data_IF_946714463109
#
_entry.id   IF_946714463109
#
_cell.length_a   1.000
_cell.length_b   1.000
_cell.length_c   1.000
_cell.angle_alpha   90.00
_cell.angle_beta   90.00
_cell.angle_gamma   90.00
#
_symmetry.space_group_name_H-M   'P 1'
#
loop_
_entity.id
_entity.type
_entity.pdbx_description
1 polymer ?
#
# COMPACT_ATOMS: atom_id res chain seq x y z
N UNK A 1 2.24 -36.85 23.07
CA UNK A 1 2.89 -34.61 23.09
C UNK A 1 3.76 -34.83 21.75
N UNK A 2 3.21 -34.34 20.57
CA UNK A 2 3.66 -33.78 19.41
C UNK A 2 3.97 -32.51 18.99
N UNK A 3 5.17 -32.41 18.77
CA UNK A 3 6.44 -31.43 18.95
C UNK A 3 5.18 -29.78 18.30
N UNK A 4 5.37 -28.52 18.93
CA UNK A 4 4.77 -27.35 18.68
C UNK A 4 5.39 -27.41 16.90
N UNK A 5 4.82 -26.66 16.42
CA UNK A 5 4.82 -25.90 15.14
C UNK A 5 5.70 -24.57 14.98
N UNK A 6 7.02 -24.51 15.09
CA UNK A 6 7.62 -23.46 14.79
C UNK A 6 7.19 -22.58 13.51
N UNK A 7 6.45 -21.50 13.95
CA UNK A 7 6.45 -20.32 12.92
C UNK A 7 7.72 -20.17 12.51
N UNK A 8 7.73 -20.48 11.01
CA UNK A 8 8.31 -19.78 10.16
C UNK A 8 8.35 -18.66 10.12
N UNK A 9 8.96 -17.78 10.40
CA UNK A 9 9.20 -16.41 10.00
C UNK A 9 9.59 -16.29 8.84
N UNK A 10 8.49 -15.67 7.66
CA UNK A 10 8.88 -15.49 6.46
C UNK A 10 10.02 -14.72 6.86
N UNK A 11 11.13 -14.81 5.89
CA UNK A 11 12.67 -13.99 5.88
C UNK A 11 12.04 -12.62 5.30
N UNK A 12 12.24 -11.44 6.05
CA UNK A 12 12.00 -10.24 5.42
C UNK A 12 13.25 -9.90 4.55
N UNK A 13 12.43 -9.28 3.32
CA UNK A 13 13.07 -9.02 1.92
C UNK A 13 13.76 -7.41 2.44
N UNK A 14 13.58 -6.71 2.85
CA UNK A 14 14.28 -5.14 3.06
C UNK A 14 13.41 -4.50 2.31
N UNK A 15 12.40 -4.86 1.65
CA UNK A 15 11.40 -3.62 0.82
C UNK A 15 9.91 -3.65 1.25
N UNK A 16 9.73 -2.34 0.60
CA UNK A 16 8.31 -1.96 1.23
C UNK A 16 7.20 -2.89 1.09
N UNK A 17 7.50 -4.00 0.60
CA UNK A 17 6.45 -6.05 0.33
C UNK A 17 7.00 -6.65 1.87
N UNK A 18 7.54 -5.99 2.86
CA UNK A 18 7.55 -6.29 4.05
C UNK A 18 7.18 -5.48 5.13
N UNK A 19 6.19 -4.75 4.48
CA UNK A 19 4.96 -3.56 4.93
C UNK A 19 3.56 -4.34 4.30
N UNK A 20 3.53 -4.77 3.78
CA UNK A 20 2.13 -4.90 3.12
C UNK A 20 1.69 -6.12 3.24
N UNK A 21 0.55 -6.35 3.58
CA UNK A 21 -0.13 -7.52 4.02
C UNK A 21 -1.44 -7.41 2.98
N UNK A 22 -1.65 -8.33 2.18
CA UNK A 22 -2.53 -8.03 1.30
C UNK A 22 -4.00 -8.68 1.58
N UNK A 23 -4.93 -8.06 1.71
CA UNK A 23 -6.31 -8.22 1.71
C UNK A 23 -7.29 -9.04 0.59
N UNK A 24 -6.84 -8.55 -0.54
CA UNK A 24 -7.26 -9.14 -1.98
C UNK A 24 -6.39 -9.11 -2.94
N UNK A 25 -6.93 -10.21 -3.68
CA UNK A 25 -6.06 -10.67 -4.96
C UNK A 25 -4.88 -9.19 -5.35
N UNK A 26 -4.21 -9.54 -5.84
CA UNK A 26 -3.56 -8.76 -7.04
C UNK A 26 -3.97 -8.63 -8.40
N UNK A 27 -4.17 -6.98 -8.69
CA UNK A 27 -4.24 -6.77 -10.37
C UNK A 27 -3.86 -7.90 -11.57
N UNK A 28 -4.64 -8.09 -12.12
CA UNK A 28 -4.21 -9.08 -12.91
C UNK A 28 -2.97 -8.18 -13.94
N UNK A 29 -1.58 -9.11 -13.86
CA UNK A 29 -0.35 -8.99 -14.78
C UNK A 29 0.55 -8.07 -13.60
N UNK A 30 0.04 -7.83 -12.57
CA UNK A 30 0.87 -6.45 -11.30
C UNK A 30 1.54 -7.34 -10.33
N UNK A 31 2.05 -6.98 -9.63
CA UNK A 31 2.43 -6.92 -7.99
C UNK A 31 1.86 -6.64 -7.39
N UNK A 32 0.44 -5.52 -7.59
CA UNK A 32 0.03 -4.73 -6.66
C UNK A 32 -1.26 -5.33 -6.19
N UNK A 33 -1.32 -5.57 -5.06
CA UNK A 33 -2.38 -6.00 -4.27
C UNK A 33 -3.51 -4.94 -4.44
N UNK A 34 -5.02 -5.46 -4.87
CA UNK A 34 -6.89 -4.79 -4.54
C UNK A 34 -6.71 -4.01 -3.43
N UNK A 35 -6.06 -4.13 -2.22
CA UNK A 35 -6.06 -3.88 -1.14
C UNK A 35 -5.34 -4.48 -0.47
N UNK A 36 -4.77 -3.42 0.73
CA UNK A 36 -3.76 -4.50 1.38
C UNK A 36 -4.25 -3.65 2.98
N UNK A 37 -3.26 -4.07 4.16
CA UNK A 37 -2.51 -3.30 5.23
C UNK A 37 -1.29 -2.69 5.00
N UNK A 38 -0.94 -1.66 5.38
CA UNK A 38 -0.09 -0.62 5.11
C UNK A 38 0.37 -0.60 6.40
N UNK A 39 1.69 -1.35 7.19
CA UNK A 39 2.63 -1.21 8.24
C UNK A 39 3.43 0.26 7.78
N UNK A 40 3.39 0.79 8.60
CA UNK A 40 3.97 2.17 9.09
C UNK A 40 4.51 2.70 10.61
N UNK A 41 5.70 2.95 10.66
CA UNK A 41 6.40 2.83 11.99
C UNK A 41 5.46 1.89 12.96
N UNK A 42 4.73 2.19 13.77
CA UNK A 42 4.04 1.23 15.07
C UNK A 42 2.42 1.42 14.83
N UNK A 43 1.93 1.91 13.68
CA UNK A 43 0.61 2.54 13.15
C UNK A 43 0.32 1.33 12.48
N UNK A 44 -0.92 0.78 11.85
CA UNK A 44 -1.38 0.16 10.03
C UNK A 44 -2.84 0.77 9.71
N UNK A 45 -2.39 1.49 8.51
CA UNK A 45 -3.50 1.69 7.72
C UNK A 45 -4.26 0.79 6.82
N UNK A 46 -5.34 0.78 6.38
CA UNK A 46 -5.92 -0.55 5.34
C UNK A 46 -5.88 0.47 4.12
N UNK A 47 -5.65 -0.11 3.03
CA UNK A 47 -5.51 0.69 1.68
C UNK A 47 -6.67 -0.10 0.81
N UNK A 48 -7.73 1.19 0.43
CA UNK A 48 -8.70 0.52 -0.20
C UNK A 48 -7.99 0.23 -1.81
N UNK A 49 -9.10 -0.21 -2.61
CA UNK A 49 -8.83 -1.03 -3.99
C UNK A 49 -8.76 0.69 -4.80
N UNK A 50 -9.95 1.41 -4.66
CA UNK A 50 -9.85 2.99 -4.89
C UNK A 50 -8.67 3.82 -4.86
N UNK A 51 -7.52 3.30 -3.89
CA UNK A 51 -6.09 4.11 -3.86
C UNK A 51 -5.28 2.91 -4.53
N UNK A 52 -5.35 2.20 -5.23
CA UNK A 52 -4.64 1.34 -5.29
C UNK A 52 -4.80 1.23 -7.11
N UNK A 53 -5.90 1.84 -7.20
CA UNK A 53 -6.14 1.37 -8.93
C UNK A 53 -5.26 2.26 -10.01
N UNK A 54 -5.14 4.00 -9.50
CA UNK A 54 -3.81 4.18 -10.10
C UNK A 54 -2.24 3.34 -9.99
N UNK A 55 -2.39 3.42 -8.92
CA UNK A 55 -0.85 2.59 -9.21
C UNK A 55 -0.73 1.50 -10.29
N UNK A 56 -1.57 0.32 -9.99
CA UNK A 56 -2.28 -0.25 -10.89
C UNK A 56 -2.43 -0.38 -12.46
N UNK A 57 -3.37 0.95 -12.89
CA UNK A 57 -3.24 1.65 -13.99
C UNK A 57 -1.86 1.81 -14.73
N UNK A 58 -1.30 2.55 -14.01
CA UNK A 58 -0.01 2.75 -14.62
C UNK A 58 0.88 1.48 -14.50
N UNK A 59 0.96 1.00 -14.07
CA UNK A 59 2.10 -0.72 -13.94
C UNK A 59 1.18 -1.33 -15.58
N UNK A 60 0.05 -1.26 -15.47
CA UNK A 60 -0.60 -1.88 -16.55
C UNK A 60 -0.39 -1.08 -17.42
N UNK A 61 -0.35 0.04 -18.27
CA UNK A 61 -0.12 0.85 -19.32
C UNK A 61 1.29 0.49 -19.30
N UNK A 62 2.27 0.60 -18.54
CA UNK A 62 3.99 0.38 -18.65
C UNK A 62 4.20 -1.09 -19.46
N UNK A 63 3.50 -2.16 -18.94
CA UNK A 63 3.11 -3.48 -19.35
C UNK A 63 3.00 -3.55 -21.14
N UNK A 64 1.87 -2.82 -21.35
CA UNK A 64 1.13 -2.43 -22.49
C UNK A 64 2.27 -1.76 -23.12
N UNK A 65 2.87 -1.09 -23.40
CA UNK A 65 3.83 -0.10 -23.77
C UNK A 65 5.42 -0.99 -23.81
N UNK A 66 5.01 -2.25 -23.64
CA UNK A 66 6.20 -3.19 -23.66
C UNK A 66 7.53 -2.98 -22.83
N UNK A 67 7.41 -2.09 -21.49
CA UNK A 67 8.03 -2.22 -20.46
C UNK A 67 8.56 -3.64 -19.97
N UNK A 68 9.52 -3.98 -19.68
CA UNK A 68 9.71 -5.17 -18.92
C UNK A 68 9.18 -5.05 -17.64
N UNK A 69 8.92 -6.76 -17.14
CA UNK A 69 8.00 -6.94 -16.17
C UNK A 69 9.17 -6.65 -15.28
N UNK A 70 9.67 -6.85 -14.67
CA UNK A 70 11.12 -6.14 -13.86
C UNK A 70 11.20 -4.93 -13.38
N UNK A 71 11.31 -4.34 -14.66
CA UNK A 71 11.47 -2.83 -14.04
C UNK A 71 9.86 -2.51 -13.66
N UNK A 72 9.32 -2.48 -14.58
CA UNK A 72 7.44 -2.51 -13.61
C UNK A 72 7.47 -3.32 -12.36
N UNK A 73 7.49 -4.07 -12.29
CA UNK A 73 7.47 -4.57 -10.46
C UNK A 73 8.69 -3.37 -9.84
N UNK A 74 9.54 -3.08 -10.17
CA UNK A 74 10.90 -1.93 -9.60
C UNK A 74 9.89 -0.69 -8.94
N UNK A 75 9.51 -0.18 -10.30
CA UNK A 75 8.72 1.04 -10.11
C UNK A 75 7.62 0.67 -9.09
N UNK A 76 6.78 -0.28 -9.45
CA UNK A 76 6.07 -0.45 -8.23
C UNK A 76 6.18 -0.28 -6.57
N UNK A 77 7.69 -0.98 -6.77
CA UNK A 77 8.26 -1.05 -5.59
C UNK A 77 8.36 0.33 -4.99
N UNK A 78 9.07 1.03 -5.74
CA UNK A 78 8.98 2.52 -5.81
C UNK A 78 7.89 3.16 -4.98
N UNK A 79 7.17 3.27 -5.92
CA UNK A 79 6.06 3.93 -5.69
C UNK A 79 4.96 3.43 -4.40
N UNK A 80 4.73 2.37 -4.50
CA UNK A 80 4.67 1.95 -2.73
C UNK A 80 5.08 2.25 -1.52
N UNK A 81 6.86 2.58 -1.57
CA UNK A 81 7.87 2.58 -0.52
C UNK A 81 7.88 4.35 -1.06
N UNK A 82 7.17 5.21 -1.50
CA UNK A 82 6.85 6.27 -1.67
C UNK A 82 5.74 6.95 -0.87
N UNK A 83 4.29 6.14 -1.40
CA UNK A 83 2.77 5.60 -0.33
C UNK A 83 3.59 5.96 1.02
N UNK A 84 4.33 4.80 1.43
CA UNK A 84 4.26 4.40 3.01
C UNK A 84 5.14 5.91 3.35
N UNK A 85 5.73 6.42 2.71
CA UNK A 85 6.25 7.84 3.65
C UNK A 85 5.46 8.65 3.64
N UNK A 86 4.88 8.97 2.54
CA UNK A 86 3.49 9.91 2.26
C UNK A 86 2.78 9.69 3.15
N UNK A 87 2.24 8.69 3.98
CA UNK A 87 1.15 7.82 4.69
C UNK A 87 1.72 8.22 6.08
N UNK A 88 3.32 8.05 6.65
CA UNK A 88 3.60 8.17 7.65
C UNK A 88 3.62 9.92 7.71
N UNK A 89 3.92 10.91 6.89
CA UNK A 89 4.10 11.69 7.26
C UNK A 89 2.07 12.58 7.81
N UNK A 90 1.43 12.29 7.12
CA UNK A 90 0.28 12.03 7.39
C UNK A 90 -0.35 11.76 8.55
N UNK A 91 0.32 10.79 8.75
CA UNK A 91 -0.03 10.06 9.99
C UNK A 91 0.70 11.35 11.32
N UNK A 92 1.83 11.35 11.56
CA UNK A 92 2.95 12.42 11.76
C UNK A 92 2.26 13.78 12.04
N UNK A 93 1.30 13.92 10.65
CA UNK A 93 0.60 15.56 11.38
C UNK A 93 -0.51 15.62 12.07
N UNK A 94 -0.99 14.68 12.21
CA UNK A 94 -2.45 14.25 12.62
C UNK A 94 -3.24 14.20 11.37
N UNK A 95 -3.98 13.57 10.69
CA UNK A 95 -4.73 12.87 9.74
C UNK A 95 -6.33 13.36 9.53
N UNK A 96 -6.37 14.73 8.56
CA UNK A 96 -7.35 15.44 8.44
C UNK A 96 -8.50 14.53 7.73
N UNK A 97 -9.17 13.42 8.11
CA UNK A 97 -10.05 12.47 7.73
C UNK A 97 -11.09 13.41 7.14
N UNK A 98 -11.64 12.88 5.61
CA UNK A 98 -12.85 13.17 4.83
C UNK A 98 -12.17 14.72 3.96
N UNK A 99 -10.99 14.73 3.96
CA UNK A 99 -10.23 16.04 3.03
C UNK A 99 -10.14 15.40 1.93
N UNK A 100 -9.33 15.90 1.03
CA UNK A 100 -7.95 15.57 0.39
C UNK A 100 -7.02 16.65 1.20
N UNK A 101 -5.51 15.49 0.84
CA UNK A 101 -4.71 16.74 1.25
C UNK A 101 -3.07 16.40 0.50
N UNK A 102 -2.69 17.55 0.10
CA UNK A 102 -1.31 17.10 -1.24
C UNK A 102 -0.11 16.73 -0.04
N UNK A 103 0.49 15.29 0.10
CA UNK A 103 1.45 15.23 0.81
C UNK A 103 2.60 14.17 0.10
N UNK A 104 3.60 14.73 0.41
CA UNK A 104 4.82 13.46 0.05
C UNK A 104 5.09 13.24 -1.66
N UNK A 105 4.23 13.96 -2.46
CA UNK A 105 4.00 13.85 -4.03
C UNK A 105 2.50 13.18 -4.04
N UNK A 106 1.99 13.09 -3.27
CA UNK A 106 0.68 12.28 -3.40
C UNK A 106 -0.71 13.27 -2.96
N UNK A 107 -1.69 12.85 -3.57
CA UNK A 107 -3.08 13.33 -3.12
C UNK A 107 -3.75 12.21 -2.35
N UNK A 108 -4.06 12.57 -1.35
CA UNK A 108 -4.43 11.49 -0.45
C UNK A 108 -5.96 12.07 0.50
N UNK A 109 -6.69 11.00 0.33
CA UNK A 109 -7.94 11.11 1.68
C UNK A 109 -8.33 9.90 2.23
N UNK A 110 -8.21 9.98 3.45
CA UNK A 110 -8.76 8.97 4.52
C UNK A 110 -9.74 8.94 5.21
N UNK A 111 -10.55 7.85 5.84
CA UNK A 111 -11.25 7.56 6.13
C UNK A 111 -11.14 7.21 7.43
N UNK A 112 -11.89 7.73 8.65
CA UNK A 112 -12.09 6.82 9.48
C UNK A 112 -12.31 5.58 9.45
N UNK A 113 -11.94 5.03 10.72
CA UNK A 113 -12.62 3.26 11.03
C UNK A 113 -13.97 3.23 11.08
N UNK A 114 -14.73 2.19 10.56
CA UNK A 114 -16.26 2.27 11.11
C UNK A 114 -16.55 1.40 12.18
N UNK A 115 -15.42 1.00 12.68
CA UNK A 115 -15.72 0.45 14.04
C UNK A 115 -14.23 0.09 14.77
N UNK A 116 -14.47 -0.12 15.85
CA UNK A 116 -13.00 -0.32 17.10
C UNK A 116 -12.44 -0.74 16.64
N UNK A 117 -12.67 -2.35 16.06
CA UNK A 117 -11.49 -3.48 15.55
C UNK A 117 -11.16 -2.93 14.22
N UNK A 118 -11.45 -1.84 13.54
CA UNK A 118 -11.19 -1.54 12.50
C UNK A 118 -9.84 -0.20 12.14
N UNK A 119 -9.06 -0.88 11.02
CA UNK A 119 -8.15 0.25 10.82
C UNK A 119 -8.74 1.79 10.31
N UNK A 120 -8.17 2.59 9.91
CA UNK A 120 -8.65 3.87 9.41
C UNK A 120 -8.25 3.44 7.57
N UNK A 121 -9.05 3.86 7.04
CA UNK A 121 -8.22 3.59 5.61
C UNK A 121 -7.97 4.99 4.83
N UNK A 122 -7.06 4.60 3.96
CA UNK A 122 -6.76 4.70 2.38
C UNK A 122 -7.54 4.76 1.45
N UNK A 123 -8.74 5.92 1.13
CA UNK A 123 -9.24 5.53 0.21
C UNK A 123 -9.02 6.38 -0.92
N UNK A 124 -8.18 7.32 -1.01
CA UNK A 124 -7.55 7.90 -2.53
C UNK A 124 -6.30 7.92 -2.09
N UNK A 125 -5.50 7.67 -3.27
CA UNK A 125 -4.24 8.06 -3.80
C UNK A 125 -3.55 8.22 -5.02
N UNK A 126 -3.31 9.60 -5.46
CA UNK A 126 -2.97 9.79 -6.53
C UNK A 126 -1.81 10.40 -6.76
N UNK A 127 -0.53 9.96 -7.61
CA UNK A 127 0.78 10.71 -7.50
C UNK A 127 0.80 12.29 -8.00
N UNK A 128 1.52 12.76 -7.47
CA UNK A 128 1.77 14.28 -7.79
C UNK A 128 2.93 14.91 -8.59
#
# INVERSE_FOLDING_TARGET
MVKGAEKIAAKRTGTVWDAVSATQSLYPGTVIPRSFELAVSNNRIWVHGNATEHLAEYATSMLNRGVSRNLVNLASQQQLRSLQAAVQSAIANGIPYGRLINLGGWELKFAVARAADQLPALIHALPR
#
